data_IF_441846148694
#
_entry.id   IF_441846148694
#
_cell.length_a   1.000
_cell.length_b   1.000
_cell.length_c   1.000
_cell.angle_alpha   90.00
_cell.angle_beta   90.00
_cell.angle_gamma   90.00
#
_symmetry.space_group_name_H-M   'P 1'
#
loop_
_entity.id
_entity.type
_entity.pdbx_description
1 polymer ?
#
# COMPACT_ATOMS: atom_id res chain seq x y z
N UNK A 1 10.51 11.26 -24.19
CA UNK A 1 10.32 10.45 -23.93
C UNK A 1 9.20 9.85 -22.31
N UNK A 2 9.93 10.60 -21.38
CA UNK A 2 9.15 10.69 -19.89
C UNK A 2 7.46 11.60 -19.90
N UNK A 3 7.53 12.29 -20.67
CA UNK A 3 6.45 13.29 -20.64
C UNK A 3 5.26 12.47 -21.25
N UNK A 4 5.31 11.74 -22.76
CA UNK A 4 4.74 10.69 -23.24
C UNK A 4 4.61 9.60 -22.55
N UNK A 5 5.31 8.44 -21.84
CA UNK A 5 4.43 7.94 -20.92
C UNK A 5 4.13 8.12 -19.97
N UNK A 6 4.30 9.09 -19.44
CA UNK A 6 3.09 10.10 -18.56
C UNK A 6 1.77 10.23 -18.70
N UNK A 7 1.90 11.11 -20.19
CA UNK A 7 0.72 11.10 -21.18
C UNK A 7 -0.49 9.70 -21.26
N UNK A 8 0.20 8.45 -21.70
CA UNK A 8 -0.30 7.04 -21.83
C UNK A 8 -0.44 6.63 -20.27
N UNK A 9 -0.05 6.95 -19.48
CA UNK A 9 0.03 6.42 -18.22
C UNK A 9 -1.37 7.55 -17.60
N UNK A 10 -1.27 8.74 -17.55
CA UNK A 10 -2.18 9.37 -17.43
C UNK A 10 -4.12 8.89 -17.70
N UNK A 11 -3.71 8.61 -19.25
CA UNK A 11 -5.02 7.61 -19.49
C UNK A 11 -5.04 6.28 -19.15
N UNK A 12 -3.97 5.23 -19.03
CA UNK A 12 -4.23 3.90 -18.89
C UNK A 12 -4.49 4.00 -17.14
N UNK A 13 -4.33 4.65 -16.37
CA UNK A 13 -4.76 5.08 -14.77
C UNK A 13 -6.10 5.15 -14.49
N UNK A 14 -6.84 6.02 -15.08
CA UNK A 14 -8.34 5.87 -15.08
C UNK A 14 -9.25 4.58 -15.35
N UNK A 15 -8.61 4.13 -16.13
CA UNK A 15 -8.98 2.45 -16.84
C UNK A 15 -8.79 1.46 -15.67
N UNK A 16 -7.71 1.41 -15.33
CA UNK A 16 -7.12 0.79 -14.15
C UNK A 16 -7.84 1.18 -12.90
N UNK A 17 -7.94 2.13 -12.28
CA UNK A 17 -8.80 2.72 -11.62
C UNK A 17 -9.69 2.51 -11.21
N UNK A 18 -10.74 2.45 -12.54
CA UNK A 18 -12.06 1.94 -12.36
C UNK A 18 -12.48 0.64 -12.78
N UNK A 19 -11.44 -0.41 -13.30
CA UNK A 19 -11.68 -1.91 -12.83
C UNK A 19 -10.79 -2.36 -11.36
N UNK A 20 -10.48 -1.20 -10.67
CA UNK A 20 -9.53 -2.19 -9.37
C UNK A 20 -10.18 -1.58 -8.74
N UNK A 21 -11.71 -1.30 -8.29
CA UNK A 21 -12.60 -0.69 -7.19
C UNK A 21 -12.11 -0.10 -6.27
N UNK A 22 -11.35 1.01 -6.21
CA UNK A 22 -10.21 1.65 -5.34
C UNK A 22 -10.98 2.83 -4.84
N UNK A 23 -11.29 2.60 -3.31
CA UNK A 23 -12.27 4.26 -2.74
C UNK A 23 -10.41 5.08 -2.42
N UNK A 24 -10.50 6.15 -2.29
CA UNK A 24 -10.61 6.97 -1.44
C UNK A 24 -11.17 7.10 -0.27
N UNK A 25 -10.05 7.20 0.72
CA UNK A 25 -10.86 7.43 1.88
C UNK A 25 -11.00 8.29 3.14
N UNK A 26 -10.98 9.64 1.89
CA UNK A 26 -10.90 11.09 2.60
C UNK A 26 -11.53 11.82 1.28
N UNK A 27 -12.57 12.48 1.57
CA UNK A 27 -12.99 13.67 0.67
C UNK A 27 -11.87 14.75 -0.05
N UNK A 28 -11.00 14.67 1.23
CA UNK A 28 -10.07 16.12 1.64
C UNK A 28 -8.80 15.71 0.41
N UNK A 29 -8.50 14.39 0.22
CA UNK A 29 -7.11 13.76 -0.34
C UNK A 29 -6.04 14.31 0.64
N UNK A 30 -6.09 14.55 1.38
CA UNK A 30 -4.97 14.13 2.29
C UNK A 30 -3.98 13.46 2.79
N UNK A 31 -5.07 12.02 2.37
CA UNK A 31 -5.09 10.69 2.87
C UNK A 31 -3.73 10.32 1.53
N UNK A 32 -2.78 9.29 1.47
CA UNK A 32 -1.89 8.59 -0.11
C UNK A 32 -2.69 7.33 0.45
N UNK A 33 -3.47 7.13 0.76
CA UNK A 33 -4.41 5.93 0.91
C UNK A 33 -5.81 5.23 -0.32
N UNK A 34 -5.42 4.91 -0.81
CA UNK A 34 -6.51 3.99 -1.52
C UNK A 34 -6.62 2.80 -1.21
N UNK A 35 -7.64 1.87 -1.16
CA UNK A 35 -8.69 1.14 -0.02
C UNK A 35 -9.27 0.41 -0.97
N UNK A 36 -9.60 -0.80 -0.86
CA UNK A 36 -10.47 -1.44 -1.49
C UNK A 36 -10.64 -2.63 -0.35
N UNK A 37 -11.75 -3.65 -0.62
CA UNK A 37 -12.42 -4.55 0.53
C UNK A 37 -11.70 -5.59 -0.50
N UNK A 38 -11.11 -6.73 0.33
CA UNK A 38 -10.67 -8.37 -0.53
C UNK A 38 -11.09 -9.28 0.45
N UNK A 39 -10.67 -10.59 -0.51
CA UNK A 39 -10.88 -11.93 0.33
C UNK A 39 -9.33 -12.01 -0.14
N UNK A 40 -8.74 -12.28 1.96
CA UNK A 40 -7.38 -13.12 1.20
C UNK A 40 -7.08 -14.26 0.68
N UNK A 41 -5.82 -14.68 0.39
CA UNK A 41 -5.98 -15.85 -0.97
C UNK A 41 -4.42 -16.38 -1.11
N UNK A 42 -4.11 -15.88 -0.02
CA UNK A 42 -2.45 -16.32 0.46
C UNK A 42 -2.43 -17.76 1.35
N UNK A 43 -1.62 -17.64 2.06
CA UNK A 43 -1.27 -19.28 3.21
C UNK A 43 -1.98 -18.71 4.57
N UNK A 44 -1.58 -19.49 5.57
CA UNK A 44 -2.33 -18.62 7.04
C UNK A 44 -1.17 -17.69 7.31
N UNK A 45 -1.59 -16.55 7.75
CA UNK A 45 -0.39 -15.89 8.92
C UNK A 45 -1.11 -15.58 9.85
N UNK A 46 -0.01 -15.96 11.02
CA UNK A 46 0.19 -14.83 12.81
C UNK A 46 0.36 -14.01 12.66
N UNK A 47 -0.41 -13.17 13.07
CA UNK A 47 0.50 -11.76 13.48
C UNK A 47 0.57 -11.56 14.83
N UNK A 48 1.69 -10.90 15.35
CA UNK A 48 2.05 -10.84 16.56
C UNK A 48 1.41 -10.74 17.83
N UNK A 49 0.14 -10.09 17.53
CA UNK A 49 -1.07 -9.66 18.92
C UNK A 49 -1.91 -11.52 18.59
N UNK A 50 -1.57 -12.07 18.04
CA UNK A 50 -2.11 -13.87 18.11
C UNK A 50 -3.29 -13.69 16.89
N UNK A 51 -3.79 -12.83 16.01
CA UNK A 51 -4.24 -12.36 14.82
C UNK A 51 -3.94 -13.37 13.59
N UNK A 52 -5.07 -14.58 13.60
CA UNK A 52 -4.69 -15.74 12.54
C UNK A 52 -5.41 -15.07 11.50
N UNK A 53 -4.84 -14.66 10.25
CA UNK A 53 -5.18 -14.68 8.75
C UNK A 53 -4.98 -15.70 8.16
N UNK A 54 -6.54 -16.03 7.59
CA UNK A 54 -7.08 -17.24 6.73
C UNK A 54 -7.35 -16.92 5.70
N UNK A 55 -7.16 -18.04 4.02
CA UNK A 55 -8.28 -18.00 3.25
C UNK A 55 -9.63 -17.57 3.19
N UNK A 56 -9.96 -16.54 2.44
CA UNK A 56 -10.81 -16.16 2.76
C UNK A 56 -11.37 -15.00 3.42
N UNK A 57 -10.59 -15.10 4.25
CA UNK A 57 -10.80 -13.42 5.59
C UNK A 57 -11.25 -12.36 4.25
N UNK A 58 -11.69 -11.73 5.25
CA UNK A 58 -11.90 -10.26 4.68
C UNK A 58 -11.10 -9.34 5.03
N UNK A 59 -10.68 -8.51 4.26
CA UNK A 59 -9.20 -7.69 4.27
C UNK A 59 -9.69 -6.29 3.93
N UNK A 60 -9.44 -5.28 4.67
CA UNK A 60 -8.73 -4.10 3.67
C UNK A 60 -7.61 -4.01 2.81
N UNK A 61 -7.68 -4.00 1.45
CA UNK A 61 -6.08 -3.76 1.01
C UNK A 61 -6.14 -2.35 0.60
N UNK A 62 -4.71 -1.98 0.99
CA UNK A 62 -3.90 -0.71 0.85
C UNK A 62 -3.47 -0.60 -0.28
N UNK A 63 -3.43 0.70 -0.99
CA UNK A 63 -2.53 1.04 -1.73
C UNK A 63 -1.92 2.13 -1.96
N UNK A 64 -0.66 2.61 -2.22
CA UNK A 64 -0.45 4.09 -2.18
C UNK A 64 -0.92 4.74 -3.71
N UNK A 65 -1.10 6.09 -3.57
CA UNK A 65 -1.73 6.94 -4.67
C UNK A 65 -0.66 7.16 -5.20
N UNK A 66 0.35 6.06 -6.09
CA UNK A 66 1.58 6.35 -6.88
C UNK A 66 1.82 7.46 -7.66
N UNK A 67 0.59 7.92 -8.48
CA UNK A 67 0.25 9.22 -9.30
C UNK A 67 0.86 10.08 -8.66
N UNK A 68 -0.06 10.64 -7.16
CA UNK A 68 0.11 11.91 -6.67
C UNK A 68 1.01 11.76 -5.79
N UNK A 69 1.74 11.09 -5.78
CA UNK A 69 3.27 10.47 -4.51
C UNK A 69 4.84 11.09 -6.06
N UNK A 70 4.09 10.27 -7.13
CA UNK A 70 5.19 10.79 -8.24
C UNK A 70 4.69 12.11 -8.55
N UNK A 71 3.44 12.62 -8.89
CA UNK A 71 3.87 14.45 -8.72
C UNK A 71 4.33 15.03 -7.83
N UNK A 72 4.09 15.00 -6.68
CA UNK A 72 4.65 15.28 -4.96
C UNK A 72 6.13 15.57 -5.22
N UNK A 73 6.87 14.12 -5.63
CA UNK A 73 7.90 13.73 -5.22
C UNK A 73 8.88 14.14 -6.68
N UNK A 74 8.39 14.49 -7.73
CA UNK A 74 9.63 14.29 -9.21
C UNK A 74 10.69 15.26 -8.91
N UNK A 75 10.91 16.44 -7.84
CA UNK A 75 11.89 17.31 -7.81
C UNK A 75 12.79 16.59 -6.70
N UNK A 76 12.29 15.98 -6.09
CA UNK A 76 13.20 15.02 -4.94
C UNK A 76 14.45 14.24 -5.57
N UNK A 77 15.60 14.00 -5.56
CA UNK A 77 16.22 12.95 -6.51
C UNK A 77 16.53 11.96 -5.59
N UNK A 78 16.76 12.21 -4.08
CA UNK A 78 17.46 11.26 -3.16
C UNK A 78 15.84 10.38 -2.92
N UNK A 79 16.30 8.68 -2.68
CA UNK A 79 15.34 7.91 -2.74
C UNK A 79 15.20 7.84 -1.44
N UNK A 80 16.18 7.87 -0.56
CA UNK A 80 15.98 8.03 1.35
C UNK A 80 14.99 9.77 1.64
N UNK A 81 15.58 10.63 0.88
CA UNK A 81 14.54 11.45 1.10
C UNK A 81 13.16 11.19 0.88
N UNK A 82 12.81 10.74 -0.48
CA UNK A 82 11.44 9.96 -0.68
C UNK A 82 10.75 9.24 0.60
N UNK A 83 11.20 8.42 0.38
CA UNK A 83 11.19 7.13 1.48
C UNK A 83 10.80 8.17 3.10
N UNK A 84 11.67 9.18 3.43
CA UNK A 84 10.66 9.80 4.31
C UNK A 84 9.78 10.39 4.18
N UNK A 85 9.79 10.95 3.84
CA UNK A 85 8.81 12.01 3.27
C UNK A 85 7.04 11.11 2.64
N UNK A 86 7.09 9.91 1.83
CA UNK A 86 6.50 9.01 2.14
C UNK A 86 5.67 8.27 3.37
N UNK A 87 6.77 8.16 4.32
CA UNK A 87 6.51 7.58 5.79
C UNK A 87 5.73 8.84 6.57
N UNK A 88 6.39 9.86 6.61
CA UNK A 88 5.29 10.77 7.03
C UNK A 88 4.52 10.88 6.60
N UNK A 89 3.45 11.12 5.43
CA UNK A 89 2.56 10.93 4.81
C UNK A 89 1.61 9.65 5.25
N UNK A 90 2.25 8.51 5.55
CA UNK A 90 1.26 7.66 5.41
C UNK A 90 1.38 7.42 7.06
N UNK A 91 1.78 8.19 7.73
CA UNK A 91 1.51 8.18 9.29
C UNK A 91 0.05 9.69 9.45
N UNK A 92 0.45 10.41 8.77
CA UNK A 92 -0.74 11.38 8.98
C UNK A 92 -2.35 10.18 8.23
N UNK A 93 -2.05 9.60 6.87
CA UNK A 93 -2.92 8.38 6.44
C UNK A 93 -3.61 7.64 7.10
N UNK A 94 -2.91 7.03 8.36
CA UNK A 94 -3.01 6.22 9.50
C UNK A 94 -4.50 6.04 10.15
N UNK A 95 -4.40 7.28 11.13
CA UNK A 95 -5.61 7.74 11.88
C UNK A 95 -7.07 8.13 10.69
N UNK A 96 -6.71 8.16 9.49
CA UNK A 96 -8.04 8.04 8.95
C UNK A 96 -8.33 6.95 8.22
N UNK A 97 -7.26 5.49 7.83
CA UNK A 97 -7.52 4.74 7.55
C UNK A 97 -9.05 3.90 8.89
N UNK A 98 -8.11 4.42 10.07
CA UNK A 98 -8.56 3.79 11.29
C UNK A 98 -9.50 4.39 11.46
N UNK A 99 -9.96 5.59 11.05
CA UNK A 99 -11.54 5.80 11.31
C UNK A 99 -12.38 5.26 9.84
N UNK A 100 -11.85 5.21 8.48
CA UNK A 100 -12.50 4.45 7.43
C UNK A 100 -13.04 3.20 7.45
N UNK A 101 -12.42 2.50 8.53
CA UNK A 101 -12.31 1.12 9.11
C UNK A 101 -13.36 1.06 9.87
N UNK A 102 -13.57 1.66 10.76
CA UNK A 102 -14.28 2.02 11.83
C UNK A 102 -15.66 2.31 11.34
N UNK A 103 -16.30 3.15 10.38
CA UNK A 103 -16.96 3.41 9.58
C UNK A 103 -17.74 2.71 8.76
N UNK A 104 -16.55 1.87 8.19
CA UNK A 104 -17.27 1.08 6.98
C UNK A 104 -18.78 -0.14 7.69
N UNK A 105 -19.61 0.08 6.53
CA UNK A 105 -20.70 -1.00 6.52
C UNK A 105 -20.16 -2.69 6.77
N UNK A 106 -19.23 -2.86 6.52
CA UNK A 106 -18.35 -3.93 6.74
C UNK A 106 -17.24 -4.34 7.77
N UNK A 107 -17.14 -3.36 8.67
CA UNK A 107 -16.00 -3.52 10.01
C UNK A 107 -16.42 -5.08 10.69
N UNK A 108 -17.74 -5.40 10.65
CA UNK A 108 -17.44 -6.45 11.69
C UNK A 108 -16.71 -7.57 10.95
N UNK A 109 -17.06 -8.12 9.52
CA UNK A 109 -16.16 -8.68 8.69
C UNK A 109 -15.08 -8.61 8.34
N UNK A 110 -14.76 -7.30 9.10
CA UNK A 110 -12.72 -6.98 8.30
C UNK A 110 -12.04 -7.60 9.35
N UNK A 111 -10.95 -8.49 8.89
CA UNK A 111 -10.21 -8.90 10.28
C UNK A 111 -8.93 -8.09 10.31
N UNK A 112 -8.52 -7.31 9.32
CA UNK A 112 -7.36 -6.82 9.17
C UNK A 112 -7.17 -5.91 7.89
N UNK A 113 -6.11 -5.13 7.86
CA UNK A 113 -5.76 -4.69 6.66
C UNK A 113 -4.12 -5.18 5.80
N UNK A 114 -4.15 -4.97 4.83
CA UNK A 114 -2.83 -6.11 4.08
C UNK A 114 -2.65 -4.85 3.19
N UNK A 115 -1.43 -4.95 2.47
CA UNK A 115 -0.58 -4.39 1.18
C UNK A 115 0.52 -5.29 0.85
N UNK A 116 1.22 -4.65 -0.14
CA UNK A 116 2.42 -5.07 -0.80
C UNK A 116 2.68 -3.92 -1.18
N UNK A 117 4.28 -3.95 -0.35
CA UNK A 117 5.11 -3.15 -0.37
C UNK A 117 6.29 -3.12 -0.95
N UNK A 118 7.31 -2.38 -1.53
CA UNK A 118 8.61 -2.12 -1.44
C UNK A 118 9.18 -1.56 -0.46
N UNK A 119 8.70 -0.67 0.33
CA UNK A 119 9.03 0.36 0.98
C UNK A 119 8.66 -0.68 2.59
N UNK A 120 9.26 -1.86 2.59
CA UNK A 120 8.93 -1.75 3.92
C UNK A 120 9.93 -1.98 5.17
N UNK A 121 11.09 -1.24 5.23
CA UNK A 121 11.84 -0.30 6.07
C UNK A 121 11.03 0.72 6.99
N UNK A 122 10.87 0.47 8.09
CA UNK A 122 10.26 1.40 8.86
C UNK A 122 8.51 0.99 9.06
N UNK A 123 7.88 0.34 8.38
CA UNK A 123 6.68 0.39 8.11
C UNK A 123 5.81 -0.49 9.94
N UNK A 124 6.36 -1.43 10.71
CA UNK A 124 6.24 -1.70 11.90
C UNK A 124 6.64 -0.47 12.50
N UNK A 125 6.67 0.79 12.52
CA UNK A 125 6.72 1.68 12.99
C UNK A 125 5.17 2.44 13.11
N UNK A 126 4.58 2.34 12.11
CA UNK A 126 3.32 2.21 11.97
C UNK A 126 2.35 0.65 12.29
N UNK A 127 2.45 0.07 12.69
CA UNK A 127 1.61 -0.85 13.37
C UNK A 127 1.90 -2.60 12.25
N UNK A 128 2.37 -2.28 11.17
CA UNK A 128 2.55 -3.09 10.26
C UNK A 128 3.20 -4.75 10.45
N UNK A 129 3.24 -5.33 10.26
CA UNK A 129 3.91 -6.71 10.35
C UNK A 129 4.28 -6.84 8.92
N UNK A 130 5.84 -7.22 8.47
CA UNK A 130 6.24 -7.38 6.94
C UNK A 130 6.62 -8.48 6.58
N UNK A 131 5.86 -9.29 5.67
CA UNK A 131 5.70 -10.57 5.30
C UNK A 131 6.47 -10.83 4.00
N UNK A 132 7.67 -12.04 3.67
CA UNK A 132 7.48 -12.27 2.51
C UNK A 132 6.84 -13.03 1.79
N UNK A 133 5.97 -12.83 0.37
CA UNK A 133 5.36 -13.27 -0.01
C UNK A 133 6.19 -15.28 -0.26
N UNK A 134 5.15 -16.47 0.21
CA UNK A 134 5.94 -17.61 -0.15
C UNK A 134 6.29 -17.69 -1.37
N UNK A 135 5.23 -17.73 -2.22
CA UNK A 135 5.38 -18.21 -3.87
C UNK A 135 6.93 -17.44 -4.23
N UNK A 136 7.78 -18.17 -4.79
CA UNK A 136 8.97 -17.18 -5.81
C UNK A 136 8.26 -16.90 -6.64
N UNK A 137 7.53 -17.71 -8.00
CA UNK A 137 7.53 -17.08 -9.21
C UNK A 137 6.13 -15.39 -8.83
N UNK A 138 5.00 -15.57 -7.72
CA UNK A 138 4.53 -14.66 -7.16
C UNK A 138 5.26 -13.75 -6.90
N UNK A 139 6.50 -13.77 -6.33
CA UNK A 139 7.60 -12.12 -6.08
C UNK A 139 8.10 -11.94 -7.21
N UNK A 140 8.61 -12.78 -8.21
CA UNK A 140 9.15 -12.34 -9.53
C UNK A 140 8.20 -11.45 -10.21
N UNK A 141 6.97 -11.66 -10.27
CA UNK A 141 5.96 -11.69 -10.80
C UNK A 141 5.63 -9.81 -10.63
N UNK A 142 5.58 -9.74 -8.96
CA UNK A 142 5.34 -8.62 -8.36
C UNK A 142 6.31 -7.90 -8.81
N UNK A 143 7.23 -8.21 -8.86
CA UNK A 143 8.53 -7.52 -8.76
C UNK A 143 8.55 -6.57 -10.03
N UNK A 144 8.21 -7.57 -11.07
CA UNK A 144 7.83 -7.18 -12.60
C UNK A 144 6.89 -6.30 -12.76
N UNK A 145 5.98 -5.89 -12.40
CA UNK A 145 4.75 -4.77 -11.88
C UNK A 145 4.77 -3.77 -11.48
N UNK A 146 6.09 -3.79 -10.87
CA UNK A 146 6.32 -2.43 -10.29
C UNK A 146 7.80 -1.45 -11.17
N UNK A 147 8.20 -2.03 -11.94
CA UNK A 147 9.15 -1.64 -13.00
C UNK A 147 8.99 -0.98 -13.32
N UNK A 148 7.42 -0.25 -14.30
CA UNK A 148 6.96 1.30 -14.56
C UNK A 148 6.83 2.40 -14.01
N UNK A 149 6.48 1.86 -12.35
CA UNK A 149 5.99 3.04 -11.54
C UNK A 149 7.86 3.28 -10.94
N UNK A 150 8.13 1.94 -10.71
CA UNK A 150 9.93 2.78 -10.48
C UNK A 150 10.79 3.36 -11.54
N UNK A 151 10.48 3.26 -12.39
CA UNK A 151 11.11 3.47 -13.59
C UNK A 151 10.51 5.11 -13.82
N UNK A 152 9.38 5.47 -13.23
CA UNK A 152 8.34 6.50 -13.20
C UNK A 152 9.21 7.57 -11.91
N UNK A 153 9.27 7.33 -11.07
CA UNK A 153 9.70 7.24 -9.84
C UNK A 153 11.38 7.74 -10.56
N UNK A 154 12.31 7.12 -10.55
CA UNK A 154 13.65 7.16 -10.34
C UNK A 154 14.58 7.42 -11.32
N UNK A 155 15.36 8.70 -11.51
CA UNK A 155 15.66 9.14 -12.19
C UNK A 155 17.13 8.23 -13.04
N UNK A 156 17.14 7.12 -12.36
CA UNK A 156 18.61 6.40 -12.06
C UNK A 156 17.93 5.32 -11.75
N UNK A 157 17.05 4.73 -13.52
CA UNK A 157 16.41 3.09 -12.88
C UNK A 157 17.16 1.85 -13.60
N UNK A 158 17.69 1.26 -12.12
CA UNK A 158 18.35 -0.15 -12.68
C UNK A 158 17.37 -1.00 -12.44
N UNK A 159 17.22 -2.38 -13.38
CA UNK A 159 16.75 -3.54 -12.83
C UNK A 159 17.63 -4.46 -12.17
N UNK A 160 18.54 -3.98 -12.04
CA UNK A 160 19.49 -5.59 -11.39
C UNK A 160 18.79 -4.98 -9.60
N UNK A 161 18.15 -3.59 -8.96
CA UNK A 161 18.74 -2.96 -7.99
C UNK A 161 17.00 -3.02 -7.57
N UNK A 162 15.71 -3.55 -7.84
CA UNK A 162 14.35 -3.91 -7.80
C UNK A 162 14.62 -4.36 -6.52
N UNK A 163 13.86 -3.98 -5.08
CA UNK A 163 13.82 -4.30 -4.05
C UNK A 163 12.83 -5.28 -3.82
N UNK A 164 12.60 -6.00 -3.44
CA UNK A 164 11.99 -7.09 -2.99
C UNK A 164 10.31 -6.86 -2.31
N UNK A 165 9.29 -7.20 -2.79
CA UNK A 165 8.08 -7.11 -2.55
C UNK A 165 7.36 -7.77 -1.22
N UNK A 166 7.37 -7.16 -0.01
CA UNK A 166 6.93 -7.78 0.90
C UNK A 166 5.14 -7.49 1.20
N UNK A 167 4.54 -8.62 1.26
CA UNK A 167 3.17 -7.79 2.49
C UNK A 167 3.30 -7.10 3.31
N UNK A 168 1.92 -6.40 3.58
CA UNK A 168 2.19 -5.46 4.94
C UNK A 168 0.67 -6.09 5.60
N UNK A 169 1.09 -6.68 7.07
CA UNK A 169 -0.33 -6.53 7.82
C UNK A 169 -0.76 -6.02 9.28
N UNK A 170 -1.86 -5.51 9.02
CA UNK A 170 -2.10 -5.28 10.80
C UNK A 170 -3.64 -5.79 10.51
N UNK A 171 -3.88 -6.04 12.50
CA UNK A 171 -5.00 -6.60 12.52
C UNK A 171 -6.05 -5.03 12.69
N UNK A 172 -7.02 -5.65 12.47
CA UNK A 172 -8.19 -4.24 12.85
C UNK A 172 -8.04 -3.91 14.12
N UNK A 173 -7.89 -4.48 15.15
CA UNK A 173 -8.36 -4.01 16.91
C UNK A 173 -6.77 -3.53 16.94
N UNK A 174 -5.72 -4.01 16.10
CA UNK A 174 -4.08 -3.07 16.71
C UNK A 174 -4.17 -1.63 15.97
N UNK A 175 -4.64 -2.33 14.48
CA UNK A 175 -5.18 -0.63 14.15
C UNK A 175 -5.81 0.09 15.12
N UNK A 176 -7.34 0.18 15.85
CA UNK A 176 -8.05 0.94 16.09
C UNK A 176 -7.32 1.34 17.23
N UNK A 177 -6.38 0.40 18.31
CA UNK A 177 -5.64 0.58 19.58
C UNK A 177 -4.85 1.46 18.95
N UNK A 178 -4.20 1.97 18.34
CA UNK A 178 -3.41 2.45 18.51
C UNK A 178 -3.13 3.97 17.24
N UNK A 179 -4.30 3.95 16.70
CA UNK A 179 -5.05 4.95 15.74
C UNK A 179 -6.11 5.57 16.08
N UNK A 180 -6.95 5.58 17.16
CA UNK A 180 -8.61 5.51 17.58
C UNK A 180 -8.92 5.84 19.14
N UNK A 181 -8.27 5.48 19.97
CA UNK A 181 -7.77 5.78 20.88
C UNK A 181 -6.76 6.60 21.84
N UNK A 182 -7.54 7.57 22.05
CA UNK A 182 -6.62 9.14 22.60
C UNK A 182 -6.89 9.21 24.17
#
# INVERSE_FOLDING_TARGET
MRSCFLSIWSVIDPFYYFFSRLTLIDKNKRSIFRVRLTKYKGIDVILSDGTVIKKNDVLIKIHLHNIKLIKELQNIESAVRRGIIIYQKACVSMPILAQYVKSHKHTDQIKGIIGITTLHKGVERLGFEAVEPANKFYRTFKKLTQIPILFLMTKQFSFRNIPPSHYLFISKEKLFHSYLQK
#
